data_IF_386864498132
#
_entry.id   IF_386864498132
#
_cell.length_a   1.000
_cell.length_b   1.000
_cell.length_c   1.000
_cell.angle_alpha   90.00
_cell.angle_beta   90.00
_cell.angle_gamma   90.00
#
_symmetry.space_group_name_H-M   'P 1'
#
loop_
_entity.id
_entity.type
_entity.pdbx_description
1 polymer ?
#
# COMPACT_ATOMS: atom_id res chain seq x y z
N UNK A 1 3.40 38.68 -5.43
CA UNK A 1 3.10 37.28 -5.24
C UNK A 1 2.79 36.37 -5.44
N UNK A 2 1.83 35.26 -6.37
CA UNK A 2 1.10 34.64 -6.02
C UNK A 2 1.88 33.21 -6.32
N UNK A 3 1.37 32.80 -5.19
CA UNK A 3 2.05 31.09 -4.92
C UNK A 3 1.13 30.46 -5.05
N UNK A 4 0.85 29.44 -5.84
CA UNK A 4 0.38 28.15 -6.43
C UNK A 4 0.07 27.61 -5.35
N UNK A 5 -0.35 27.04 -4.17
CA UNK A 5 -0.60 25.93 -3.52
C UNK A 5 -0.96 24.68 -4.26
N UNK A 6 0.37 23.93 -4.53
CA UNK A 6 -0.19 22.48 -5.12
C UNK A 6 -0.87 21.94 -4.14
N UNK A 7 -2.02 21.59 -3.98
CA UNK A 7 -2.48 20.21 -3.19
C UNK A 7 -1.68 19.14 -3.20
N UNK A 8 -1.13 18.32 -2.14
CA UNK A 8 -0.46 16.68 -2.32
C UNK A 8 -1.10 16.21 -3.18
N UNK A 9 -0.64 15.65 -4.66
CA UNK A 9 -0.86 15.08 -5.09
C UNK A 9 -1.42 13.25 -4.46
N UNK A 10 -2.88 13.11 -4.44
CA UNK A 10 -3.20 12.21 -3.21
C UNK A 10 -2.61 11.09 -4.16
N UNK A 11 -1.27 10.54 -3.79
CA UNK A 11 -0.63 9.49 -4.28
C UNK A 11 -1.65 8.16 -4.03
N UNK A 12 -3.20 8.01 -4.83
CA UNK A 12 -3.38 6.35 -4.87
C UNK A 12 -2.74 5.82 -5.14
N UNK A 13 -0.79 5.99 -5.08
CA UNK A 13 -0.16 5.09 -5.58
C UNK A 13 -0.31 3.94 -4.29
N UNK A 14 -0.72 2.76 -4.95
CA UNK A 14 -0.64 1.47 -4.29
C UNK A 14 0.44 1.26 -3.89
N UNK A 15 0.04 0.93 -2.35
CA UNK A 15 1.00 0.51 -1.26
C UNK A 15 2.13 -0.52 -2.38
N UNK A 16 3.67 -0.24 -2.38
CA UNK A 16 4.83 -1.09 -2.79
C UNK A 16 4.85 -1.64 -2.29
N UNK A 17 5.17 -3.43 -2.03
CA UNK A 17 5.46 -4.25 -1.29
C UNK A 17 6.42 -5.13 -1.36
N UNK A 18 7.89 -4.84 -0.66
CA UNK A 18 8.69 -5.78 -0.98
C UNK A 18 8.67 -7.05 -0.21
N UNK A 19 9.29 -8.02 -0.57
CA UNK A 19 8.89 -9.61 -0.15
C UNK A 19 10.28 -9.33 0.71
N UNK A 20 10.24 -9.65 2.09
CA UNK A 20 11.46 -9.74 3.52
C UNK A 20 12.03 -11.25 3.21
N UNK A 21 11.85 -11.61 1.69
CA UNK A 21 12.67 -13.14 1.92
C UNK A 21 13.71 -12.85 0.69
N UNK A 22 13.24 -12.27 -0.60
CA UNK A 22 13.84 -11.89 -1.57
C UNK A 22 14.52 -10.48 -1.87
N UNK A 23 14.04 -9.50 -1.33
CA UNK A 23 14.00 -8.27 -1.32
C UNK A 23 13.69 -7.73 -2.38
N UNK A 24 13.13 -8.57 -3.18
CA UNK A 24 12.29 -7.95 -4.28
C UNK A 24 10.61 -7.97 -4.63
N UNK A 25 10.53 -6.84 -5.48
CA UNK A 25 8.96 -6.30 -5.14
C UNK A 25 8.27 -7.59 -5.51
N UNK A 26 7.26 -7.39 -4.37
CA UNK A 26 6.12 -8.52 -4.29
C UNK A 26 4.71 -7.60 -5.07
N UNK A 27 4.05 -8.41 -5.87
CA UNK A 27 2.91 -7.94 -6.30
C UNK A 27 1.54 -8.34 -5.74
N UNK A 28 0.46 -7.31 -5.83
CA UNK A 28 -0.42 -7.33 -4.83
C UNK A 28 -1.58 -8.78 -5.48
N UNK A 29 -1.27 -9.57 -5.32
CA UNK A 29 -2.59 -10.85 -5.69
C UNK A 29 -4.11 -10.93 -5.77
N UNK A 30 -4.30 -9.99 -4.18
CA UNK A 30 -5.78 -10.11 -4.16
C UNK A 30 -6.04 -9.02 -3.25
N UNK A 31 -7.41 -8.64 -2.92
CA UNK A 31 -7.31 -7.68 -1.84
C UNK A 31 -8.45 -8.40 -0.89
N UNK A 32 -7.80 -9.13 0.27
CA UNK A 32 -9.10 -9.87 1.59
C UNK A 32 -9.47 -9.02 1.66
N UNK A 33 -9.78 -8.00 2.32
CA UNK A 33 -10.76 -7.06 3.03
C UNK A 33 -10.54 -5.47 2.61
N UNK A 34 -11.25 -4.97 2.40
CA UNK A 34 -11.77 -3.13 2.44
C UNK A 34 -12.58 -2.69 3.34
N UNK A 35 -12.65 -1.67 3.69
CA UNK A 35 -12.72 -0.64 4.76
C UNK A 35 -12.47 0.68 4.53
N UNK A 36 -13.50 1.74 5.07
CA UNK A 36 -13.16 3.14 4.47
C UNK A 36 -11.61 3.81 5.69
N UNK A 37 -11.37 2.82 5.85
CA UNK A 37 -9.93 3.37 6.74
C UNK A 37 -9.34 2.26 6.79
N UNK A 38 -9.35 0.84 6.46
CA UNK A 38 -8.21 -0.03 6.30
C UNK A 38 -8.46 -0.97 5.00
N UNK A 39 -7.43 -1.39 4.44
CA UNK A 39 -7.34 -2.38 3.07
C UNK A 39 -6.04 -3.48 3.23
N UNK A 40 -6.82 -4.42 3.69
CA UNK A 40 -5.92 -5.89 3.85
C UNK A 40 -5.81 -6.60 2.38
N UNK A 41 -4.45 -6.42 1.56
CA UNK A 41 -4.14 -6.83 0.55
C UNK A 41 -3.35 -8.44 0.46
N UNK A 42 -3.06 -9.22 0.04
CA UNK A 42 -2.32 -10.40 -0.10
C UNK A 42 -1.28 -9.86 -1.19
N UNK A 43 -0.25 -10.47 -0.92
CA UNK A 43 1.28 -10.01 -1.79
C UNK A 43 1.72 -11.35 -2.31
N UNK A 44 2.03 -10.95 -3.10
CA UNK A 44 2.81 -12.76 -3.74
C UNK A 44 4.20 -12.43 -4.44
N UNK A 45 5.18 -13.04 -4.15
CA UNK A 45 6.77 -12.77 -4.59
C UNK A 45 6.65 -13.99 -5.67
N UNK A 46 6.49 -13.56 -7.04
CA UNK A 46 6.73 -13.74 -7.94
C UNK A 46 8.20 -15.03 -8.60
N UNK A 47 9.35 -14.37 -7.44
CA UNK A 47 10.38 -14.75 -7.37
C UNK A 47 10.79 -15.83 -6.43
N UNK A 48 10.13 -15.88 -5.10
CA UNK A 48 10.46 -16.86 -4.14
C UNK A 48 8.89 -17.58 -4.12
N UNK A 49 7.97 -17.27 -4.72
CA UNK A 49 6.72 -18.11 -4.29
C UNK A 49 6.11 -17.68 -3.25
N UNK A 50 6.54 -16.99 -2.37
CA UNK A 50 5.93 -16.19 -0.52
C UNK A 50 5.09 -16.04 -0.99
N UNK A 51 3.74 -15.80 -0.31
CA UNK A 51 2.79 -15.21 -0.08
C UNK A 51 2.52 -14.36 1.53
N UNK A 52 2.08 -13.46 1.62
CA UNK A 52 1.70 -12.54 2.76
C UNK A 52 0.57 -11.75 2.49
N UNK A 53 -0.42 -11.89 3.52
CA UNK A 53 -1.27 -10.79 4.08
C UNK A 53 -0.74 -9.51 4.74
N UNK A 54 -0.77 -8.29 4.37
CA UNK A 54 -0.38 -7.31 3.99
C UNK A 54 -1.96 -6.27 4.68
N UNK A 55 -1.80 -5.70 5.86
CA UNK A 55 -2.70 -4.56 6.32
C UNK A 55 -2.40 -3.35 5.72
N UNK A 56 -3.10 -2.38 5.06
CA UNK A 56 -2.57 -1.05 5.48
C UNK A 56 -3.70 -0.47 5.76
N UNK A 57 -3.80 0.53 6.40
CA UNK A 57 -4.22 1.80 6.60
C UNK A 57 -4.72 2.96 6.22
N UNK A 58 -5.55 3.44 6.13
CA UNK A 58 -5.58 5.09 5.52
C UNK A 58 -5.48 5.77 6.49
N UNK A 59 -4.66 6.68 6.64
CA UNK A 59 -4.66 7.73 7.86
C UNK A 59 -5.86 8.70 7.51
N UNK A 60 -5.96 9.08 9.51
CA UNK A 60 -7.08 9.80 9.39
C UNK A 60 -7.61 11.35 8.28
N UNK A 61 -6.90 11.81 7.57
CA UNK A 61 -6.96 12.20 6.60
C UNK A 61 -7.48 12.08 5.51
N UNK A 62 -6.96 10.56 5.06
CA UNK A 62 -7.74 10.29 3.46
C UNK A 62 -6.72 9.95 2.72
N UNK A 63 -5.36 10.38 3.24
CA UNK A 63 -4.86 11.12 2.16
C UNK A 63 -3.14 10.04 1.84
N UNK A 64 -2.83 9.03 3.17
CA UNK A 64 -1.56 8.57 3.13
C UNK A 64 -2.10 6.48 3.34
N UNK A 65 -1.53 5.76 2.68
CA UNK A 65 -1.92 4.49 3.13
C UNK A 65 -0.48 4.34 4.11
N UNK A 66 -0.60 3.86 5.87
CA UNK A 66 0.55 3.68 6.73
C UNK A 66 0.39 2.28 6.42
N UNK A 67 1.59 1.30 6.53
CA UNK A 67 1.40 -0.34 7.02
C UNK A 67 1.00 -0.24 8.80
N UNK A 68 -0.42 -1.09 8.38
CA UNK A 68 -0.79 -1.49 9.87
C UNK A 68 0.08 -2.41 10.28
N UNK A 69 1.10 -2.61 11.31
CA UNK A 69 1.26 -3.59 12.26
C UNK A 69 1.00 -4.51 12.56
#
# INVERSE_FOLDING_TARGET
MSFTVHAPSPTTEEPRFDCIFCDKPALVSSEAARTETTRTVEVFCRHCGARKTMGTRKNTDGSLWEMAD
#
